data_IF_492127710677
#
_entry.id   IF_492127710677
#
_cell.length_a   1.000
_cell.length_b   1.000
_cell.length_c   1.000
_cell.angle_alpha   90.00
_cell.angle_beta   90.00
_cell.angle_gamma   90.00
#
_symmetry.space_group_name_H-M   'P 1'
#
loop_
_entity.id
_entity.type
_entity.pdbx_description
1 polymer ?
#
# COMPACT_ATOMS: atom_id res chain seq x y z
N UNK A 1 22.79 -32.08 19.26
CA UNK A 1 23.07 -33.14 20.63
C UNK A 1 23.57 -31.93 21.61
N UNK A 2 23.88 -31.28 21.67
CA UNK A 2 24.25 -30.52 22.78
C UNK A 2 23.20 -29.56 23.38
N UNK A 3 22.09 -29.40 22.74
CA UNK A 3 20.69 -28.98 23.32
C UNK A 3 20.33 -30.00 24.24
N UNK A 4 20.53 -31.37 24.13
CA UNK A 4 20.00 -32.20 24.41
C UNK A 4 21.06 -32.96 25.70
N UNK A 5 21.70 -32.45 25.90
CA UNK A 5 22.96 -32.79 26.88
C UNK A 5 22.87 -31.68 27.80
N UNK A 6 22.46 -30.33 27.60
CA UNK A 6 22.44 -29.26 27.95
C UNK A 6 21.31 -28.31 27.70
N UNK A 7 20.46 -28.28 27.62
CA UNK A 7 19.33 -27.55 27.56
C UNK A 7 19.52 -26.68 28.36
N UNK A 8 19.68 -24.99 28.16
CA UNK A 8 19.05 -23.56 28.91
C UNK A 8 17.85 -23.36 28.62
N UNK A 9 16.93 -23.62 28.09
CA UNK A 9 15.62 -23.15 28.02
C UNK A 9 14.84 -22.89 29.08
N UNK A 10 15.11 -23.61 29.96
CA UNK A 10 14.88 -23.56 31.30
C UNK A 10 15.09 -22.36 32.20
N UNK A 11 16.03 -22.16 31.70
CA UNK A 11 17.15 -20.64 32.24
C UNK A 11 17.09 -19.55 32.07
N UNK A 12 16.20 -18.20 32.81
CA UNK A 12 16.04 -16.96 32.61
C UNK A 12 17.24 -16.80 32.59
N UNK A 13 18.17 -15.84 31.43
CA UNK A 13 19.16 -14.85 31.49
C UNK A 13 18.83 -13.66 31.86
N UNK A 14 19.84 -13.30 32.72
CA UNK A 14 19.72 -12.03 33.23
C UNK A 14 20.08 -10.77 31.20
N UNK A 15 20.49 -11.50 30.62
CA UNK A 15 20.78 -10.88 29.06
C UNK A 15 19.23 -10.60 28.69
N UNK A 16 18.22 -11.46 28.73
CA UNK A 16 16.92 -11.47 28.00
C UNK A 16 16.08 -10.58 29.17
N UNK A 17 16.41 -10.48 30.28
CA UNK A 17 15.36 -9.29 30.79
C UNK A 17 16.15 -8.40 30.50
N UNK A 18 17.24 -7.92 30.59
CA UNK A 18 17.61 -6.42 30.22
C UNK A 18 17.41 -6.39 28.95
N UNK A 19 17.28 -7.10 27.36
CA UNK A 19 16.98 -6.70 26.54
C UNK A 19 15.81 -6.66 26.55
N UNK A 20 14.65 -7.02 26.64
CA UNK A 20 13.33 -7.14 27.02
C UNK A 20 13.09 -6.00 27.49
N UNK A 21 13.13 -5.77 29.03
CA UNK A 21 12.82 -4.23 29.43
C UNK A 21 13.75 -3.24 28.71
N UNK A 22 14.67 -3.11 28.14
CA UNK A 22 15.47 -2.40 27.61
C UNK A 22 16.11 -1.68 28.62
N UNK A 23 16.81 -1.96 29.81
CA UNK A 23 17.57 -1.53 30.57
C UNK A 23 19.06 -1.03 30.03
N UNK A 24 19.20 0.58 31.11
CA UNK A 24 20.36 0.70 30.52
C UNK A 24 20.17 1.72 29.29
N UNK A 25 19.36 1.43 28.21
CA UNK A 25 19.46 2.29 27.08
C UNK A 25 19.48 4.04 27.71
N UNK A 26 20.91 4.45 26.71
CA UNK A 26 20.52 5.96 27.39
C UNK A 26 19.97 6.14 25.59
N UNK A 27 19.29 8.16 25.85
CA UNK A 27 18.76 8.15 24.41
C UNK A 27 19.71 8.73 23.41
N UNK A 28 19.39 8.61 22.35
CA UNK A 28 20.54 9.15 21.36
C UNK A 28 20.65 10.47 21.79
N UNK A 29 21.72 10.90 21.37
CA UNK A 29 22.59 12.23 22.00
C UNK A 29 22.39 13.32 20.77
N UNK A 30 21.52 12.89 19.48
CA UNK A 30 21.38 13.67 18.60
C UNK A 30 19.79 13.36 18.06
N UNK A 31 18.75 14.00 17.97
CA UNK A 31 17.76 14.25 17.48
C UNK A 31 17.97 13.94 15.59
N UNK A 32 17.15 12.52 14.65
CA UNK A 32 17.21 12.19 13.86
C UNK A 32 18.46 11.30 13.44
N UNK A 33 19.48 10.48 14.25
CA UNK A 33 19.85 9.71 14.08
C UNK A 33 19.42 8.41 13.39
N UNK A 34 20.16 7.71 12.39
CA UNK A 34 19.64 6.45 11.92
C UNK A 34 19.66 5.32 12.88
N UNK A 35 18.85 4.93 13.24
CA UNK A 35 18.53 3.39 13.81
C UNK A 35 18.50 2.29 13.00
N UNK A 36 19.13 2.17 12.02
CA UNK A 36 19.35 0.78 11.17
C UNK A 36 19.97 0.23 11.36
N UNK A 37 19.58 -1.01 12.26
CA UNK A 37 20.05 -2.35 13.13
C UNK A 37 20.00 -2.16 14.13
N UNK A 38 19.65 -1.09 14.70
CA UNK A 38 18.63 -1.17 16.46
C UNK A 38 17.47 -1.89 16.27
N UNK A 39 17.41 -2.73 17.31
CA UNK A 39 16.28 -3.70 17.88
C UNK A 39 14.61 -3.03 17.72
N UNK A 40 13.80 -3.51 17.53
CA UNK A 40 12.40 -3.22 17.27
C UNK A 40 11.93 -2.43 18.72
N UNK A 41 11.30 -1.48 18.86
CA UNK A 41 11.43 -1.39 20.13
C UNK A 41 9.60 -1.66 21.21
N UNK A 42 9.95 -2.63 21.60
CA UNK A 42 8.46 -3.33 22.06
C UNK A 42 7.54 -2.63 22.76
N UNK A 43 8.29 -1.53 23.87
CA UNK A 43 7.20 -0.32 24.37
C UNK A 43 6.47 0.32 23.23
N UNK A 44 7.08 0.48 22.07
CA UNK A 44 6.28 1.32 21.14
C UNK A 44 5.36 0.71 20.45
N UNK A 45 5.60 -0.58 19.85
CA UNK A 45 4.41 -1.60 19.44
C UNK A 45 2.89 -1.85 20.88
N UNK A 46 3.18 -1.77 22.40
CA UNK A 46 2.48 -1.45 22.80
C UNK A 46 2.26 -0.44 23.57
N UNK A 47 2.19 0.85 22.56
CA UNK A 47 1.88 2.11 22.61
C UNK A 47 2.23 2.77 24.24
N UNK A 48 3.26 2.61 24.74
CA UNK A 48 4.19 3.04 26.18
C UNK A 48 5.07 3.26 26.03
N UNK A 49 5.95 3.83 25.18
CA UNK A 49 7.42 4.05 24.49
C UNK A 49 7.04 6.04 25.02
N UNK A 50 7.96 6.05 26.07
CA UNK A 50 7.85 7.39 26.83
C UNK A 50 8.73 8.34 25.99
N UNK A 51 9.86 7.77 25.13
CA UNK A 51 10.75 8.14 23.76
C UNK A 51 10.49 8.21 22.83
N UNK A 52 9.27 7.80 22.40
CA UNK A 52 8.57 8.50 20.89
C UNK A 52 8.20 9.41 20.20
N UNK A 53 7.70 9.23 19.43
CA UNK A 53 6.91 10.68 18.77
C UNK A 53 5.06 9.63 19.41
N UNK A 54 4.85 10.63 20.71
CA UNK A 54 3.57 10.67 20.52
C UNK A 54 2.33 11.81 19.78
N UNK A 55 1.98 11.55 18.60
CA UNK A 55 1.22 12.54 18.12
C UNK A 55 -0.16 12.17 18.48
N UNK A 56 -0.10 12.47 20.24
CA UNK A 56 -1.80 12.84 20.30
C UNK A 56 -2.24 14.16 20.60
N UNK A 57 -3.00 14.47 20.35
CA UNK A 57 -3.63 15.57 20.18
C UNK A 57 -4.28 15.89 21.53
N UNK A 58 -3.70 16.09 22.54
CA UNK A 58 -3.72 16.50 23.94
C UNK A 58 -3.93 17.82 24.27
N UNK A 59 -5.16 18.22 23.71
CA UNK A 59 -6.01 20.03 23.88
C UNK A 59 -5.47 20.45 25.17
N UNK A 60 -4.69 21.30 25.26
CA UNK A 60 -4.61 22.07 26.12
C UNK A 60 -3.37 21.67 27.69
N UNK A 61 -2.16 20.65 27.13
CA UNK A 61 -0.82 22.02 27.70
C UNK A 61 0.30 21.49 27.16
N UNK A 62 1.28 22.80 27.00
CA UNK A 62 2.14 22.75 26.52
C UNK A 62 2.79 22.59 27.70
N UNK A 63 3.23 21.06 27.94
CA UNK A 63 4.88 20.86 28.71
C UNK A 63 5.54 20.32 27.90
N UNK A 64 6.36 21.70 27.63
CA UNK A 64 7.50 21.34 26.74
C UNK A 64 8.95 20.79 27.74
N UNK A 65 8.49 18.94 28.29
CA UNK A 65 9.00 18.35 28.83
C UNK A 65 9.15 16.88 28.13
N UNK A 66 10.10 16.11 27.42
CA UNK A 66 10.12 15.28 26.99
C UNK A 66 11.02 14.97 25.56
N UNK A 67 11.99 14.01 26.03
CA UNK A 67 12.46 13.77 24.80
C UNK A 67 11.98 12.92 23.57
N UNK A 68 11.39 13.61 22.67
CA UNK A 68 10.38 13.43 21.58
C UNK A 68 11.23 12.85 20.29
N UNK A 69 11.35 11.45 20.14
CA UNK A 69 11.62 10.72 19.31
C UNK A 69 13.47 10.54 19.09
N UNK A 70 13.84 9.74 20.35
CA UNK A 70 15.35 9.95 20.66
C UNK A 70 15.33 8.70 21.42
N UNK A 71 14.20 7.52 20.82
CA UNK A 71 14.35 6.61 21.78
C UNK A 71 15.75 5.86 21.02
N UNK A 72 16.55 4.78 21.33
CA UNK A 72 17.67 4.31 20.58
C UNK A 72 17.35 3.38 19.72
N UNK A 73 15.78 2.61 20.27
CA UNK A 73 15.11 1.24 19.35
C UNK A 73 14.19 2.20 18.05
N UNK A 74 14.10 0.90 17.22
CA UNK A 74 13.76 1.32 15.99
C UNK A 74 12.00 1.21 16.12
N UNK A 75 11.23 2.62 15.59
CA UNK A 75 9.51 2.57 15.93
C UNK A 75 9.41 2.14 14.59
N UNK A 76 8.46 1.06 14.22
CA UNK A 76 7.72 0.41 13.07
C UNK A 76 6.40 1.40 12.87
N UNK A 77 6.48 2.43 12.63
CA UNK A 77 4.90 3.23 12.44
C UNK A 77 4.40 2.88 10.59
N UNK A 78 3.07 2.68 10.44
CA UNK A 78 2.48 2.26 9.45
C UNK A 78 2.84 0.80 8.60
N UNK A 79 2.00 0.44 7.56
CA UNK A 79 2.62 -0.44 6.86
C UNK A 79 2.78 -0.21 5.29
N UNK A 80 4.43 -0.75 5.55
CA UNK A 80 5.17 -0.65 4.02
C UNK A 80 5.40 -1.38 3.30
N UNK A 81 5.02 -0.86 2.18
CA UNK A 81 4.84 -2.04 1.16
C UNK A 81 5.72 -2.82 0.11
N UNK A 82 6.37 -2.08 -0.56
CA UNK A 82 7.79 -1.84 -0.88
C UNK A 82 9.13 -1.52 -0.10
N UNK A 83 10.37 -2.25 -0.34
CA UNK A 83 11.32 -2.10 -0.02
C UNK A 83 12.02 -0.69 -0.49
N UNK A 84 12.91 -0.57 0.81
CA UNK A 84 13.60 1.16 0.64
C UNK A 84 14.85 0.53 -0.46
N UNK A 85 15.28 1.26 -1.82
CA UNK A 85 16.19 0.58 -2.25
C UNK A 85 17.58 1.14 -1.69
N UNK A 86 17.57 2.39 -0.76
CA UNK A 86 18.82 2.94 -0.27
C UNK A 86 18.91 2.50 1.17
N UNK A 87 18.16 1.58 1.80
CA UNK A 87 18.31 1.17 2.72
C UNK A 87 19.17 -0.54 2.31
N UNK A 88 19.06 -1.02 1.40
CA UNK A 88 19.38 -2.15 1.09
C UNK A 88 20.86 -1.74 1.14
N UNK A 89 21.73 -0.60 0.61
CA UNK A 89 22.70 -0.23 0.36
C UNK A 89 23.23 0.79 2.00
N UNK A 90 22.62 0.73 3.01
CA UNK A 90 22.93 1.19 4.39
C UNK A 90 22.95 2.92 3.77
N UNK A 91 22.13 3.58 2.91
CA UNK A 91 22.28 4.73 2.91
C UNK A 91 21.15 5.47 3.10
N UNK A 92 20.40 5.40 3.41
CA UNK A 92 18.79 5.60 3.93
C UNK A 92 18.79 6.68 5.16
N UNK A 93 18.87 7.62 4.67
CA UNK A 93 18.97 8.87 5.75
C UNK A 93 17.89 9.24 6.45
N UNK A 94 16.77 8.70 5.92
CA UNK A 94 14.74 9.14 6.52
C UNK A 94 14.65 7.72 8.16
N UNK A 95 15.74 6.75 8.43
CA UNK A 95 15.45 5.98 8.94
C UNK A 95 14.17 5.56 9.75
N UNK A 96 13.97 5.15 10.56
CA UNK A 96 12.40 5.15 10.51
C UNK A 96 11.26 6.09 10.13
N UNK A 97 11.66 7.22 9.94
CA UNK A 97 10.51 7.59 9.09
C UNK A 97 10.35 8.04 7.64
N UNK A 98 10.91 6.69 6.82
CA UNK A 98 11.21 6.51 5.79
C UNK A 98 9.64 5.65 5.27
N UNK A 99 9.69 6.39 4.09
CA UNK A 99 8.04 5.65 3.45
C UNK A 99 7.90 4.30 3.53
N UNK A 100 8.99 4.05 2.48
CA UNK A 100 9.59 2.68 2.16
C UNK A 100 10.20 1.58 3.55
N UNK A 101 9.62 0.29 3.32
CA UNK A 101 9.98 -0.75 3.74
C UNK A 101 11.28 -0.99 4.42
N UNK A 102 11.82 -1.20 5.46
CA UNK A 102 13.33 -1.13 5.97
C UNK A 102 13.66 -3.03 6.62
N UNK A 103 13.32 -3.76 5.47
CA UNK A 103 12.71 -5.39 5.82
C UNK A 103 13.13 -6.10 4.47
N UNK A 104 14.54 -6.92 4.52
CA UNK A 104 15.08 -7.46 3.21
C UNK A 104 13.76 -8.43 3.30
N UNK A 105 12.70 -8.58 1.81
CA UNK A 105 11.70 -9.25 1.47
C UNK A 105 11.71 -9.34 0.43
N UNK A 106 11.96 -10.04 -0.41
CA UNK A 106 12.27 -10.62 -2.03
C UNK A 106 11.16 -10.29 -2.59
N UNK A 107 9.73 -10.61 -1.60
CA UNK A 107 8.66 -10.38 -2.48
C UNK A 107 7.75 -8.94 -2.52
N UNK A 108 8.33 -8.48 -2.00
CA UNK A 108 8.18 -6.47 -1.72
C UNK A 108 9.36 -5.91 -2.42
N UNK A 109 10.41 -6.34 -2.89
CA UNK A 109 11.04 -5.78 -3.78
C UNK A 109 10.61 -4.72 -4.75
N UNK A 110 10.86 -3.70 -5.12
CA UNK A 110 10.81 -3.30 -6.51
C UNK A 110 11.16 -3.46 -7.97
N UNK A 111 10.37 -3.27 -8.70
CA UNK A 111 10.64 -4.05 -10.25
C UNK A 111 12.02 -3.37 -10.87
N UNK A 112 12.81 -4.33 -11.03
CA UNK A 112 14.00 -3.79 -11.74
C UNK A 112 13.56 -2.78 -12.79
N UNK A 113 14.45 -1.45 -13.19
CA UNK A 113 14.10 -0.68 -14.08
C UNK A 113 15.16 -0.81 -15.50
N UNK A 114 16.08 -1.61 -15.23
CA UNK A 114 16.57 -2.49 -16.85
C UNK A 114 15.51 -2.97 -17.40
N UNK A 115 15.61 -4.23 -16.52
CA UNK A 115 14.01 -5.81 -17.57
C UNK A 115 13.19 -4.52 -17.92
N UNK A 116 12.46 -3.66 -17.03
CA UNK A 116 11.01 -2.99 -17.53
C UNK A 116 11.15 -2.11 -18.75
N UNK A 117 12.35 -1.94 -18.77
CA UNK A 117 12.26 -0.76 -19.93
C UNK A 117 13.15 -0.98 -21.11
N UNK A 118 14.39 -2.20 -21.02
CA UNK A 118 14.73 -2.78 -21.91
C UNK A 118 14.66 -3.65 -22.04
N UNK A 119 13.86 -4.75 -21.46
CA UNK A 119 13.62 -6.18 -21.66
C UNK A 119 14.85 -6.87 -21.26
N UNK A 120 16.19 -6.67 -20.81
CA UNK A 120 17.04 -7.32 -20.33
C UNK A 120 17.78 -6.87 -19.12
N UNK A 121 18.55 -7.26 -18.08
CA UNK A 121 19.25 -7.09 -16.75
C UNK A 121 20.46 -7.51 -17.20
N UNK A 122 21.23 -6.48 -16.71
CA UNK A 122 22.93 -6.97 -17.50
C UNK A 122 23.03 -8.11 -15.88
N UNK A 123 22.68 -8.01 -14.80
CA UNK A 123 22.76 -9.01 -14.02
C UNK A 123 22.59 -9.62 -13.78
N UNK A 124 22.41 -10.96 -13.71
CA UNK A 124 22.26 -12.21 -13.81
C UNK A 124 21.20 -12.51 -12.04
N UNK A 125 21.70 -12.06 -11.07
CA UNK A 125 22.01 -12.16 -9.76
C UNK A 125 20.68 -11.14 -9.41
N UNK A 126 19.90 -10.47 -9.77
CA UNK A 126 19.47 -9.16 -9.71
C UNK A 126 17.99 -9.47 -8.75
N UNK A 127 18.57 -8.63 -7.59
CA UNK A 127 17.40 -8.92 -6.10
C UNK A 127 16.03 -7.91 -6.69
N UNK A 128 16.02 -7.05 -7.63
CA UNK A 128 14.85 -6.63 -8.34
C UNK A 128 14.29 -7.70 -8.98
N UNK A 129 12.60 -7.37 -8.91
CA UNK A 129 11.64 -8.20 -9.69
C UNK A 129 12.17 -7.83 -11.10
N UNK A 130 12.41 -8.77 -12.01
CA UNK A 130 11.88 -9.06 -13.24
C UNK A 130 10.42 -9.44 -13.62
N UNK A 131 9.52 -8.31 -13.73
CA UNK A 131 8.27 -8.60 -14.46
C UNK A 131 8.10 -8.41 -15.99
N UNK A 132 7.99 -9.46 -16.85
CA UNK A 132 7.83 -9.04 -18.33
C UNK A 132 6.67 -8.23 -18.52
N UNK A 133 6.94 -7.37 -19.18
CA UNK A 133 5.73 -6.08 -19.42
C UNK A 133 4.36 -6.75 -20.30
N UNK A 134 4.57 -7.69 -20.57
CA UNK A 134 3.60 -8.62 -21.73
C UNK A 134 2.73 -9.25 -20.50
N UNK A 135 3.00 -9.63 -19.21
CA UNK A 135 2.42 -10.63 -18.09
C UNK A 135 1.89 -9.49 -17.29
N UNK A 136 2.20 -8.26 -17.23
CA UNK A 136 1.47 -6.83 -16.53
C UNK A 136 0.40 -6.42 -17.49
N UNK A 137 -0.10 -6.68 -18.98
CA UNK A 137 -1.44 -6.87 -19.59
C UNK A 137 -2.20 -7.69 -18.85
N UNK A 138 -3.31 -7.35 -18.61
CA UNK A 138 -4.41 -8.24 -17.74
C UNK A 138 -4.50 -9.27 -18.98
N UNK A 139 -5.63 -10.31 -18.53
CA UNK A 139 -6.58 -11.04 -19.75
C UNK A 139 -7.61 -10.36 -19.87
N UNK A 140 -8.40 -10.68 -21.26
CA UNK A 140 -9.21 -9.41 -21.52
C UNK A 140 -11.00 -10.22 -21.01
N UNK A 141 -11.13 -10.11 -19.96
CA UNK A 141 -12.66 -11.25 -19.42
C UNK A 141 -13.57 -11.12 -20.22
N UNK A 142 -13.22 -10.62 -21.28
CA UNK A 142 -14.75 -10.52 -22.84
C UNK A 142 -13.99 -11.44 -23.62
N UNK A 143 -12.96 -11.66 -24.47
CA UNK A 143 -12.29 -12.52 -25.12
C UNK A 143 -12.24 -13.76 -24.23
N UNK A 144 -12.34 -13.88 -22.80
CA UNK A 144 -12.43 -15.54 -21.87
C UNK A 144 -13.71 -15.84 -21.96
N UNK A 145 -14.80 -15.18 -22.56
CA UNK A 145 -16.09 -14.96 -22.53
C UNK A 145 -16.36 -15.71 -24.05
N UNK A 146 -15.40 -15.94 -24.77
CA UNK A 146 -15.07 -16.31 -26.01
C UNK A 146 -15.46 -15.07 -27.17
N UNK A 147 -15.73 -14.01 -26.93
CA UNK A 147 -15.69 -12.79 -28.09
C UNK A 147 -15.58 -11.34 -26.92
N UNK A 148 -13.99 -10.66 -27.77
CA UNK A 148 -14.33 -9.51 -27.26
C UNK A 148 -14.68 -8.73 -28.84
N UNK A 149 -15.34 -7.38 -28.19
CA UNK A 149 -15.75 -6.76 -29.41
C UNK A 149 -14.69 -5.76 -30.04
N UNK A 150 -13.65 -5.49 -29.63
CA UNK A 150 -12.62 -4.49 -29.52
C UNK A 150 -11.80 -6.11 -30.84
N UNK A 151 -11.78 -7.19 -30.97
CA UNK A 151 -10.84 -7.85 -31.66
C UNK A 151 -9.33 -7.53 -31.48
N UNK A 152 -8.31 -7.69 -32.38
CA UNK A 152 -7.49 -7.52 -32.34
C UNK A 152 -6.57 -6.26 -31.65
N UNK A 153 -7.59 -5.25 -31.70
CA UNK A 153 -7.01 -4.03 -30.88
C UNK A 153 -7.21 -4.16 -30.07
N UNK A 154 -7.47 -5.04 -28.76
CA UNK A 154 -8.08 -4.78 -28.02
C UNK A 154 -6.58 -4.43 -26.87
N UNK A 155 -6.96 -3.32 -25.91
CA UNK A 155 -5.82 -3.38 -24.74
C UNK A 155 -5.25 -4.44 -24.00
N UNK A 156 -6.57 -5.35 -23.54
CA UNK A 156 -6.23 -6.59 -22.70
C UNK A 156 -6.01 -7.92 -23.20
N UNK A 157 -4.74 -8.87 -23.08
CA UNK A 157 -4.24 -9.61 -23.73
C UNK A 157 -5.78 -10.90 -24.29
N UNK A 158 -5.62 -11.03 -25.47
CA UNK A 158 -6.31 -12.53 -26.04
C UNK A 158 -5.50 -13.71 -25.54
N UNK A 159 -5.58 -14.50 -24.82
CA UNK A 159 -4.66 -15.99 -24.97
C UNK A 159 -5.87 -16.70 -25.10
N UNK A 160 -5.79 -16.88 -26.65
CA UNK A 160 -6.69 -18.42 -27.22
C UNK A 160 -6.39 -19.66 -26.63
N UNK A 161 -7.32 -19.99 -25.85
CA UNK A 161 -7.78 -21.44 -25.31
C UNK A 161 -8.66 -22.08 -25.94
N UNK A 162 -8.30 -23.42 -26.11
CA UNK A 162 -9.42 -24.27 -26.53
C UNK A 162 -10.50 -24.37 -25.54
N UNK A 163 -11.80 -24.53 -25.69
CA UNK A 163 -13.15 -24.80 -25.13
C UNK A 163 -13.17 -25.94 -24.99
N UNK A 164 -13.57 -26.81 -23.54
CA UNK A 164 -13.76 -28.24 -23.09
C UNK A 164 -15.43 -27.92 -23.88
N UNK A 165 -15.42 -29.49 -25.29
CA UNK A 165 -16.76 -29.76 -25.78
C UNK A 165 -17.39 -30.26 -24.38
N UNK A 166 -17.44 -31.14 -23.62
CA UNK A 166 -17.99 -31.76 -22.58
C UNK A 166 -18.69 -30.90 -21.90
N UNK A 167 -17.70 -30.18 -21.33
CA UNK A 167 -18.49 -28.67 -20.04
C UNK A 167 -18.90 -27.94 -21.16
N UNK A 168 -19.24 -27.47 -22.39
CA UNK A 168 -19.65 -26.49 -23.20
C UNK A 168 -21.26 -27.35 -23.18
N UNK A 169 -21.20 -28.51 -23.93
CA UNK A 169 -22.49 -29.51 -23.42
C UNK A 169 -23.19 -29.61 -22.42
N UNK A 170 -22.39 -29.18 -20.94
CA UNK A 170 -23.15 -29.02 -19.66
C UNK A 170 -22.55 -29.81 -18.88
N UNK A 171 -21.72 -30.73 -18.72
CA UNK A 171 -20.96 -31.35 -18.03
C UNK A 171 -19.61 -32.16 -18.34
N UNK A 172 -18.71 -32.02 -17.40
CA UNK A 172 -17.59 -32.68 -17.63
C UNK A 172 -17.19 -33.01 -16.65
N UNK A 173 -16.89 -34.72 -16.94
CA UNK A 173 -16.56 -35.95 -16.46
C UNK A 173 -15.26 -35.62 -15.40
N UNK A 174 -14.17 -34.48 -15.91
CA UNK A 174 -13.17 -34.73 -15.54
C UNK A 174 -12.90 -33.11 -14.37
N UNK A 175 -13.99 -32.49 -14.29
CA UNK A 175 -14.59 -31.56 -13.22
C UNK A 175 -13.71 -29.89 -13.53
N UNK A 176 -13.17 -29.21 -12.88
CA UNK A 176 -12.56 -27.54 -12.59
C UNK A 176 -11.04 -28.05 -12.75
N UNK A 177 -9.89 -29.52 -13.10
CA UNK A 177 -9.26 -29.91 -13.16
C UNK A 177 -9.37 -30.33 -14.63
N UNK A 178 -10.20 -30.50 -15.46
CA UNK A 178 -10.32 -30.53 -16.80
C UNK A 178 -8.88 -29.86 -17.62
N UNK A 179 -8.11 -30.49 -18.63
CA UNK A 179 -7.39 -30.31 -19.69
C UNK A 179 -7.48 -28.80 -20.65
N UNK A 180 -9.19 -28.79 -20.46
CA UNK A 180 -9.54 -27.80 -21.42
C UNK A 180 -10.70 -26.86 -20.62
N UNK A 181 -10.07 -25.35 -21.43
CA UNK A 181 -10.84 -24.72 -20.67
C UNK A 181 -12.46 -24.91 -20.30
N UNK A 182 -13.14 -24.39 -19.38
CA UNK A 182 -13.86 -24.29 -18.75
C UNK A 182 -14.85 -22.78 -18.66
N UNK A 183 -15.43 -22.01 -19.53
CA UNK A 183 -15.82 -21.49 -19.72
C UNK A 183 -16.39 -20.34 -18.45
N UNK A 184 -15.99 -19.12 -17.42
CA UNK A 184 -17.36 -19.10 -16.23
C UNK A 184 -18.14 -17.70 -17.18
N UNK A 185 -19.20 -18.42 -17.50
CA UNK A 185 -20.33 -16.99 -17.74
C UNK A 185 -20.69 -16.14 -17.06
N UNK A 186 -20.68 -16.78 -15.55
CA UNK A 186 -20.81 -15.66 -14.33
C UNK A 186 -20.22 -14.51 -14.07
N UNK A 187 -20.42 -13.61 -14.27
CA UNK A 187 -19.53 -12.50 -13.75
C UNK A 187 -19.20 -12.35 -12.34
N UNK A 188 -18.15 -12.23 -11.72
CA UNK A 188 -18.23 -11.37 -10.52
C UNK A 188 -18.77 -10.03 -10.03
N UNK A 189 -20.18 -10.24 -10.09
CA UNK A 189 -20.57 -8.89 -9.48
C UNK A 189 -19.85 -8.54 -7.89
N UNK A 190 -19.39 -7.83 -8.02
CA UNK A 190 -18.61 -7.06 -6.97
C UNK A 190 -18.88 -6.92 -5.67
N UNK A 191 -18.71 -8.52 -5.01
CA UNK A 191 -19.02 -7.96 -3.09
C UNK A 191 -18.50 -9.16 -2.81
N UNK A 192 -17.71 -8.55 -2.18
CA UNK A 192 -16.64 -9.03 -0.97
C UNK A 192 -16.81 -11.26 -1.06
N UNK A 193 -15.51 -11.43 -0.86
CA UNK A 193 -15.03 -12.90 -0.16
C UNK A 193 -16.15 -13.53 0.65
N UNK A 194 -17.50 -13.78 0.95
CA UNK A 194 -17.91 -15.21 1.77
C UNK A 194 -17.78 -16.37 1.43
N UNK A 195 -16.90 -16.32 3.29
CA UNK A 195 -16.88 -18.59 3.16
C UNK A 195 -18.60 -19.31 2.58
N UNK A 196 -18.05 -20.10 2.43
CA UNK A 196 -19.53 -21.30 2.30
C UNK A 196 -20.57 -20.79 3.03
N UNK A 197 -21.68 -21.09 2.57
CA UNK A 197 -22.90 -20.22 3.01
C UNK A 197 -23.71 -21.94 3.40
N UNK A 198 -24.27 -22.19 4.60
CA UNK A 198 -24.91 -22.94 5.13
C UNK A 198 -26.55 -23.16 4.55
N UNK A 199 -26.95 -23.72 4.26
CA UNK A 199 -28.68 -24.10 3.26
C UNK A 199 -29.81 -23.49 4.48
N UNK A 200 -30.69 -23.09 3.61
CA UNK A 200 -32.15 -22.08 4.27
C UNK A 200 -32.60 -23.47 5.29
N UNK A 201 -33.24 -22.74 6.82
CA UNK A 201 -34.52 -22.96 7.37
C UNK A 201 -35.48 -22.17 7.45
N UNK A 202 -36.54 -21.94 6.93
CA UNK A 202 -37.48 -20.89 6.85
C UNK A 202 -37.85 -20.32 8.05
N UNK A 203 -38.41 -19.16 8.62
CA UNK A 203 -39.60 -18.40 8.77
C UNK A 203 -39.97 -17.06 8.54
N UNK A 204 -41.25 -17.16 8.36
CA UNK A 204 -42.04 -15.64 7.89
C UNK A 204 -41.84 -14.76 8.91
N UNK A 205 -41.79 -13.09 8.79
CA UNK A 205 -43.01 -12.10 9.22
C UNK A 205 -42.87 -11.26 8.10
N UNK A 206 -44.07 -10.60 7.64
CA UNK A 206 -44.73 -9.82 6.70
C UNK A 206 -44.01 -7.96 7.47
N UNK A 207 -44.25 -7.27 6.98
CA UNK A 207 -44.84 -5.76 6.98
C UNK A 207 -44.11 -5.08 5.66
N UNK A 208 -45.56 -4.34 5.67
CA UNK A 208 -46.06 -3.51 4.44
C UNK A 208 -45.65 -2.11 4.24
N UNK A 209 -45.84 -1.13 3.09
CA UNK A 209 -45.15 -0.28 2.37
C UNK A 209 -45.32 1.16 2.46
N UNK A 210 -44.07 1.45 2.32
CA UNK A 210 -44.47 3.54 2.03
C UNK A 210 -44.13 4.29 1.06
N UNK A 211 -43.62 5.10 0.72
CA UNK A 211 -43.83 5.69 -0.50
C UNK A 211 -42.77 7.03 -0.55
N UNK A 212 -42.13 7.37 -1.80
CA UNK A 212 -40.86 8.37 -2.39
C UNK A 212 -40.42 9.27 -1.04
N UNK A 213 -39.01 9.64 -1.71
CA UNK A 213 -38.41 10.51 -1.47
C UNK A 213 -36.59 10.68 -2.29
N UNK A 214 -36.44 11.65 -2.72
CA UNK A 214 -35.18 11.49 -3.53
C UNK A 214 -34.28 12.57 -2.77
N UNK A 215 -32.81 12.51 -2.68
CA UNK A 215 -31.82 13.67 -2.36
C UNK A 215 -31.32 13.13 -1.44
N UNK A 216 -29.60 12.69 -1.94
CA UNK A 216 -28.32 13.43 -1.93
C UNK A 216 -27.35 13.94 -0.48
N UNK A 217 -26.66 13.65 -0.39
CA UNK A 217 -25.67 14.10 0.53
C UNK A 217 -25.60 15.20 1.05
N UNK A 218 -25.59 15.79 2.12
CA UNK A 218 -24.84 16.81 2.05
C UNK A 218 -24.03 17.09 3.43
N UNK A 219 -22.39 16.60 3.37
CA UNK A 219 -21.85 16.77 4.61
C UNK A 219 -21.16 18.05 4.38
N UNK A 220 -21.74 18.46 5.46
CA UNK A 220 -20.95 20.52 6.27
C UNK A 220 -21.16 20.09 7.15
N UNK A 221 -19.32 20.41 7.21
CA UNK A 221 -18.93 21.83 7.88
C UNK A 221 -16.71 21.81 7.82
N UNK A 222 -16.34 22.46 6.86
CA UNK A 222 -14.81 22.80 7.26
C UNK A 222 -14.99 24.19 6.68
N UNK A 223 -15.09 25.03 7.84
CA UNK A 223 -14.08 26.78 7.90
C UNK A 223 -14.46 27.69 6.27
N UNK A 224 -15.34 28.81 7.01
CA UNK A 224 -15.77 29.79 5.96
C UNK A 224 -14.80 30.53 5.45
N UNK A 225 -14.24 30.68 4.00
CA UNK A 225 -13.22 31.50 3.95
C UNK A 225 -14.00 31.99 2.47
N UNK A 226 -14.48 33.31 2.30
CA UNK A 226 -15.16 33.72 0.97
C UNK A 226 -13.91 33.56 -0.42
N UNK A 227 -14.66 33.47 -1.23
CA UNK A 227 -13.53 33.87 -2.38
C UNK A 227 -13.05 35.02 -2.43
N UNK A 228 -11.18 35.09 -2.30
CA UNK A 228 -10.32 36.18 -2.50
C UNK A 228 -10.68 36.76 -4.26
N UNK A 229 -10.77 38.62 -3.87
CA UNK A 229 -11.16 38.70 -5.09
C UNK A 229 -10.15 38.91 -6.36
N UNK A 230 -10.29 38.17 -7.51
CA UNK A 230 -9.35 38.17 -8.34
C UNK A 230 -8.33 39.32 -8.59
N UNK A 231 -8.52 40.42 -8.40
CA UNK A 231 -7.46 41.40 -8.36
C UNK A 231 -6.59 41.32 -7.19
N UNK A 232 -6.31 40.71 -6.56
CA UNK A 232 -5.69 40.15 -5.45
C UNK A 232 -4.71 39.03 -5.61
N UNK A 233 -5.32 37.99 -6.79
CA UNK A 233 -4.96 36.62 -7.04
C UNK A 233 -3.87 37.12 -8.14
N UNK A 234 -1.86 36.84 -7.57
CA UNK A 234 -1.11 36.48 -8.59
C UNK A 234 -0.76 35.30 -9.02
N UNK A 235 -0.84 35.08 -10.37
CA UNK A 235 -1.26 33.80 -11.27
C UNK A 235 0.82 33.42 -10.83
N UNK A 236 0.98 32.51 -10.45
CA UNK A 236 2.44 31.44 -10.06
C UNK A 236 3.10 31.33 -11.21
N UNK A 237 2.57 31.04 -12.54
CA UNK A 237 2.89 30.70 -13.89
C UNK A 237 3.48 32.47 -14.49
N UNK A 238 3.01 33.48 -14.01
CA UNK A 238 3.20 34.60 -15.08
C UNK A 238 3.30 35.82 -14.67
N UNK A 239 3.16 35.93 -13.01
CA UNK A 239 3.47 36.89 -12.34
C UNK A 239 2.45 38.04 -12.04
N UNK A 240 1.55 37.99 -13.15
CA UNK A 240 0.45 39.08 -13.01
C UNK A 240 -0.76 38.61 -12.22
N UNK A 241 -1.74 39.86 -11.89
CA UNK A 241 -2.49 39.77 -10.80
C UNK A 241 -3.78 39.76 -11.73
N UNK A 242 -5.07 39.22 -11.46
CA UNK A 242 -5.86 39.46 -11.87
C UNK A 242 -6.73 38.29 -12.41
N UNK A 243 -6.08 36.88 -12.08
CA UNK A 243 -6.23 35.36 -12.72
C UNK A 243 -5.70 34.07 -11.56
N UNK A 244 -6.60 32.85 -11.85
CA UNK A 244 -5.60 31.70 -11.55
C UNK A 244 -5.03 31.54 -12.56
N UNK A 245 -3.81 30.94 -12.22
CA UNK A 245 -2.89 29.75 -13.28
C UNK A 245 -3.38 28.54 -14.30
N UNK A 246 -4.52 28.47 -13.56
CA UNK A 246 -5.80 27.42 -14.69
C UNK A 246 -6.08 28.02 -15.67
N UNK A 247 -6.27 29.42 -15.85
CA UNK A 247 -7.08 30.29 -16.91
C UNK A 247 -5.80 31.42 -17.44
N UNK A 248 -4.36 30.70 -17.12
CA UNK A 248 -3.21 31.58 -17.69
C UNK A 248 -3.19 31.58 -19.29
N UNK A 249 -3.28 32.31 -19.39
CA UNK A 249 -3.19 32.81 -21.52
C UNK A 249 -1.64 32.67 -22.02
N UNK A 250 -0.47 32.79 -21.17
CA UNK A 250 0.71 32.59 -21.21
C UNK A 250 1.20 30.95 -21.28
N UNK A 251 0.15 30.21 -21.50
CA UNK A 251 0.71 28.83 -21.54
C UNK A 251 1.96 28.34 -20.43
N UNK A 252 2.34 27.18 -20.49
CA UNK A 252 3.52 26.51 -20.10
C UNK A 252 5.02 27.09 -19.65
N UNK A 253 5.13 28.04 -20.78
CA UNK A 253 6.42 28.54 -21.62
C UNK A 253 6.71 30.04 -20.77
N UNK A 254 5.32 30.83 -19.97
CA UNK A 254 6.18 32.14 -19.47
C UNK A 254 6.98 32.22 -18.24
N UNK A 255 7.81 30.79 -18.05
CA UNK A 255 8.74 30.85 -16.72
C UNK A 255 9.73 31.56 -17.70
N UNK A 256 10.14 31.71 -18.75
CA UNK A 256 11.48 31.98 -19.05
C UNK A 256 11.82 33.74 -19.57
N UNK A 257 10.85 34.47 -19.08
CA UNK A 257 10.81 35.81 -19.31
C UNK A 257 10.78 36.83 -18.03
N UNK A 258 11.59 36.41 -16.70
CA UNK A 258 11.95 37.13 -15.69
C UNK A 258 13.19 36.89 -14.79
N UNK A 259 13.93 37.80 -15.94
CA UNK A 259 15.02 38.03 -15.24
C UNK A 259 15.19 39.78 -15.21
#
# INVERSE_FOLDING_TARGET
MQELIASVDHITFDLELAVEQQLGAQPLPFPGMDKSGAAVCEFFLKAACGKGKFYGILEKAIILTGWRGMCPFRHISGEKTVVCKHWLRGLCKKGDQCEFLHEYDMTKMPECYFYSKFGECSNKECPFLHIDPESKIKDCPWYDRGFCKHGPLCRHRHTRRVICVNYLVGFCPEGPACKFMHPRFELPMGTTEQPPLPQPTQTQQKRTPQVIGVMQSQNNNSGNRGPRPLEQVTCYKCGEKGHYANRCTKGHLAFLSGQ
#
